data_IF_297554966808
#
_entry.id   IF_297554966808
#
_cell.length_a   1.000
_cell.length_b   1.000
_cell.length_c   1.000
_cell.angle_alpha   90.00
_cell.angle_beta   90.00
_cell.angle_gamma   90.00
#
_symmetry.space_group_name_H-M   'P 1'
#
loop_
_entity.id
_entity.type
_entity.pdbx_description
1 polymer ?
#
# COMPACT_ATOMS: atom_id res chain seq x y z
N UNK A 1 -19.45 -3.62 38.47
CA UNK A 1 -19.22 -2.22 37.51
C UNK A 1 -20.02 -1.80 37.06
N UNK A 2 -20.63 -0.66 37.68
CA UNK A 2 -21.78 0.05 37.04
C UNK A 2 -21.24 0.78 36.33
N UNK A 3 -21.75 0.37 34.64
CA UNK A 3 -21.50 1.66 33.48
C UNK A 3 -22.49 2.51 33.72
N UNK A 4 -22.00 4.03 34.25
CA UNK A 4 -22.41 4.83 33.66
C UNK A 4 -22.56 5.51 32.27
N UNK A 5 -23.15 5.08 31.49
CA UNK A 5 -23.47 5.66 29.87
C UNK A 5 -24.47 6.67 29.70
N UNK A 6 -23.46 7.45 29.32
CA UNK A 6 -24.70 9.15 28.81
C UNK A 6 -24.99 8.77 27.66
N UNK A 7 -25.96 9.04 26.92
CA UNK A 7 -26.84 9.49 25.58
C UNK A 7 -27.09 10.70 25.39
N UNK A 8 -26.24 11.43 24.63
CA UNK A 8 -26.98 12.58 24.19
C UNK A 8 -26.96 12.58 22.44
N UNK A 9 -28.58 12.71 21.85
CA UNK A 9 -28.97 13.07 21.18
C UNK A 9 -28.89 14.30 20.13
N UNK A 10 -28.09 14.89 19.09
CA UNK A 10 -28.18 15.61 18.21
C UNK A 10 -28.23 15.35 16.97
N UNK A 11 -29.72 16.34 16.35
CA UNK A 11 -29.89 15.89 15.41
C UNK A 11 -30.08 14.69 14.47
N UNK A 12 -28.78 14.27 13.28
CA UNK A 12 -28.61 12.95 12.99
C UNK A 12 -27.45 12.13 14.22
N UNK A 13 -27.63 12.02 14.80
CA UNK A 13 -26.05 12.15 15.67
C UNK A 13 -26.27 11.54 17.03
N UNK A 14 -25.47 10.45 17.29
CA UNK A 14 -25.90 9.59 18.54
C UNK A 14 -24.36 9.71 19.62
N UNK A 15 -24.26 10.63 20.56
CA UNK A 15 -23.08 10.42 21.00
C UNK A 15 -23.07 9.41 22.46
N UNK A 16 -22.53 8.27 22.64
CA UNK A 16 -22.48 7.42 23.98
C UNK A 16 -21.31 7.45 24.60
N UNK A 17 -21.29 7.62 25.37
CA UNK A 17 -19.81 7.92 26.34
C UNK A 17 -19.49 7.00 27.67
N UNK A 18 -18.74 6.54 28.29
CA UNK A 18 -18.32 5.98 29.39
C UNK A 18 -16.66 5.66 29.38
N UNK A 19 -17.07 4.19 30.24
CA UNK A 19 -15.90 3.60 30.90
C UNK A 19 -15.15 2.49 29.96
N UNK A 20 -14.61 2.39 28.97
CA UNK A 20 -14.14 0.64 28.62
C UNK A 20 -12.73 0.64 28.73
N UNK A 21 -12.25 -0.50 29.82
CA UNK A 21 -11.29 -0.69 30.02
C UNK A 21 -10.50 0.35 31.17
N UNK A 22 -11.55 0.70 31.73
CA UNK A 22 -11.03 2.30 32.55
C UNK A 22 -10.38 3.26 31.98
N UNK A 23 -10.83 3.54 30.82
CA UNK A 23 -10.92 4.60 29.79
C UNK A 23 -11.71 5.34 29.37
N UNK A 24 -12.00 6.63 30.00
CA UNK A 24 -12.68 7.62 29.28
C UNK A 24 -13.05 7.32 27.67
N UNK A 25 -14.30 7.14 27.24
CA UNK A 25 -14.69 6.82 25.75
C UNK A 25 -15.99 7.43 25.85
N UNK A 26 -15.92 8.17 24.19
CA UNK A 26 -17.09 9.12 23.59
C UNK A 26 -17.33 8.50 22.31
N UNK A 27 -17.96 7.81 21.66
CA UNK A 27 -18.27 7.17 20.06
C UNK A 27 -19.45 8.35 19.90
N UNK A 28 -19.22 8.14 19.11
CA UNK A 28 -20.09 9.28 18.20
C UNK A 28 -20.82 8.14 17.11
N UNK A 29 -22.06 8.08 17.00
CA UNK A 29 -22.87 7.40 16.27
C UNK A 29 -23.82 7.78 15.11
N UNK A 30 -23.95 7.61 13.35
CA UNK A 30 -25.24 8.18 12.80
C UNK A 30 -25.43 7.26 12.29
N UNK A 31 -26.82 7.29 12.00
CA UNK A 31 -27.55 5.78 11.68
C UNK A 31 -27.49 4.72 11.91
N UNK A 32 -26.99 4.46 13.32
CA UNK A 32 -26.46 2.95 13.72
C UNK A 32 -24.85 2.82 13.45
N UNK A 33 -24.14 3.77 12.49
CA UNK A 33 -23.07 3.52 12.25
C UNK A 33 -21.57 4.32 12.95
N UNK A 34 -20.81 3.72 13.66
CA UNK A 34 -19.61 4.97 14.12
C UNK A 34 -18.89 5.82 13.45
N UNK A 35 -19.31 7.30 13.53
CA UNK A 35 -19.08 7.86 12.98
C UNK A 35 -17.43 7.91 13.20
N UNK A 36 -16.97 8.26 14.24
CA UNK A 36 -15.88 8.00 15.07
C UNK A 36 -16.09 8.03 16.46
N UNK A 37 -14.92 7.80 17.34
CA UNK A 37 -14.62 7.10 18.53
C UNK A 37 -13.59 8.52 19.12
N UNK A 38 -13.81 9.08 20.10
CA UNK A 38 -12.34 9.91 21.26
C UNK A 38 -12.20 9.49 22.29
N UNK A 39 -10.82 9.79 23.30
CA UNK A 39 -10.86 9.27 24.02
C UNK A 39 -10.54 10.56 24.74
N UNK A 40 -10.91 11.07 26.46
CA UNK A 40 -10.13 11.81 27.19
C UNK A 40 -9.70 11.15 28.50
N UNK A 41 -9.03 11.88 29.31
CA UNK A 41 -8.79 11.94 30.83
C UNK A 41 -9.92 11.00 31.65
N UNK A 42 -10.68 12.16 30.94
CA UNK A 42 -12.50 11.72 31.82
C UNK A 42 -13.65 11.60 30.85
N UNK A 43 -14.53 11.08 31.06
CA UNK A 43 -15.58 10.87 29.99
C UNK A 43 -16.21 12.30 29.27
N UNK A 44 -16.11 13.55 30.71
CA UNK A 44 -16.79 14.90 30.11
C UNK A 44 -15.83 15.20 29.09
N UNK A 45 -14.19 15.21 28.86
CA UNK A 45 -13.15 15.43 28.03
C UNK A 45 -13.48 14.83 27.09
N UNK A 46 -14.08 13.03 26.94
CA UNK A 46 -14.04 12.23 26.02
C UNK A 46 -15.14 13.31 25.03
N UNK A 47 -16.51 13.26 25.62
CA UNK A 47 -17.61 13.94 25.41
C UNK A 47 -17.48 15.19 24.20
N UNK A 48 -16.62 16.41 25.39
CA UNK A 48 -16.24 17.83 24.57
C UNK A 48 -15.07 17.46 23.74
N UNK A 49 -13.71 16.43 22.95
CA UNK A 49 -13.55 16.17 21.82
C UNK A 49 -14.66 15.90 20.90
N UNK A 50 -15.29 14.87 21.45
CA UNK A 50 -16.28 14.65 19.83
C UNK A 50 -17.33 15.26 19.71
N UNK A 51 -17.60 16.52 20.55
CA UNK A 51 -18.54 17.79 19.76
C UNK A 51 -17.34 18.67 19.11
N UNK A 52 -16.33 19.03 19.60
CA UNK A 52 -15.27 19.68 19.02
C UNK A 52 -15.35 19.56 17.47
N UNK A 53 -15.64 17.95 17.65
CA UNK A 53 -15.01 17.54 16.40
C UNK A 53 -16.18 16.87 15.56
N UNK A 54 -17.35 17.15 15.29
CA UNK A 54 -18.46 17.30 14.94
C UNK A 54 -18.61 18.64 14.36
N UNK A 55 -18.54 19.80 15.26
CA UNK A 55 -18.76 21.24 14.68
C UNK A 55 -17.74 21.45 13.66
N UNK A 56 -16.62 20.96 13.78
CA UNK A 56 -15.95 21.10 12.73
C UNK A 56 -16.10 20.35 11.76
N UNK A 57 -16.38 19.71 11.13
CA UNK A 57 -17.20 18.71 9.89
C UNK A 57 -18.49 19.15 9.69
N UNK A 58 -19.03 19.94 10.59
CA UNK A 58 -20.41 20.76 9.62
C UNK A 58 -19.99 21.63 9.03
N UNK A 59 -18.70 22.18 9.38
CA UNK A 59 -18.10 23.12 8.45
C UNK A 59 -17.61 23.27 7.43
N UNK A 60 -17.60 22.29 6.99
CA UNK A 60 -16.92 21.62 5.84
C UNK A 60 -18.00 20.57 4.91
N UNK A 61 -18.94 20.93 5.18
CA UNK A 61 -20.17 20.92 4.24
C UNK A 61 -21.45 21.94 4.04
N UNK A 62 -20.79 22.91 2.86
CA UNK A 62 -21.75 23.80 2.47
C UNK A 62 -21.70 23.45 0.81
N UNK A 63 -22.40 23.56 0.08
CA UNK A 63 -23.13 22.79 -1.39
C UNK A 63 -22.64 23.25 -2.12
N UNK A 64 -22.25 22.18 -2.86
CA UNK A 64 -21.54 22.61 -4.22
C UNK A 64 -22.63 21.95 -5.55
N UNK A 65 -23.05 22.19 -6.25
CA UNK A 65 -24.00 22.10 -7.40
C UNK A 65 -24.15 20.67 -7.88
N UNK A 66 -25.42 19.52 -7.89
CA UNK A 66 -25.20 18.73 -8.54
C UNK A 66 -25.06 18.59 -10.00
N UNK A 67 -24.36 17.46 -10.19
CA UNK A 67 -24.40 16.39 -11.44
C UNK A 67 -24.18 15.60 -11.57
N UNK A 68 -24.40 14.47 -12.09
CA UNK A 68 -25.76 13.18 -12.38
C UNK A 68 -25.52 12.26 -12.09
N UNK A 69 -26.47 11.59 -11.19
CA UNK A 69 -26.03 10.34 -10.56
C UNK A 69 -25.03 9.27 -11.45
N UNK A 70 -24.34 9.14 -10.55
CA UNK A 70 -22.75 8.02 -10.54
C UNK A 70 -23.81 6.60 -10.55
N UNK A 71 -23.70 5.70 -11.73
CA UNK A 71 -23.86 4.83 -12.03
C UNK A 71 -23.38 3.87 -10.66
N UNK A 72 -24.31 3.12 -10.13
CA UNK A 72 -23.96 2.07 -8.30
C UNK A 72 -22.08 1.56 -8.98
N UNK A 73 -22.05 1.96 -7.78
CA UNK A 73 -20.14 1.84 -7.66
C UNK A 73 -20.57 0.45 -7.49
N UNK A 74 -19.96 -0.69 -8.18
CA UNK A 74 -19.32 -1.92 -8.36
C UNK A 74 -17.76 -1.86 -6.67
N UNK A 75 -18.29 -2.68 -5.91
CA UNK A 75 -17.67 -2.60 -5.11
C UNK A 75 -16.18 -3.11 -5.10
N UNK A 76 -15.41 -2.05 -5.03
CA UNK A 76 -13.55 -2.24 -5.64
C UNK A 76 -13.73 -3.73 -5.17
N UNK A 77 -12.73 -4.70 -6.08
CA UNK A 77 -12.46 -6.05 -6.16
C UNK A 77 -11.45 -6.17 -5.12
N UNK A 78 -11.65 -7.42 -3.69
CA UNK A 78 -10.65 -6.99 -2.52
C UNK A 78 -9.36 -6.93 -2.66
N UNK A 79 -8.46 -6.05 -2.24
CA UNK A 79 -7.32 -6.33 -1.91
C UNK A 79 -6.43 -4.75 -2.19
N UNK A 80 -7.65 -3.89 -3.34
CA UNK A 80 -7.69 -3.03 -3.75
C UNK A 80 -7.49 -1.90 -2.81
N UNK A 81 -6.31 -0.78 -2.36
CA UNK A 81 -6.42 0.05 -1.24
C UNK A 81 -6.12 1.59 -1.39
N UNK A 82 -6.51 2.22 -1.18
CA UNK A 82 -6.34 3.92 -1.50
C UNK A 82 -4.56 4.04 -0.98
N UNK A 83 -3.82 4.88 -1.72
CA UNK A 83 -2.50 4.87 -0.71
C UNK A 83 -2.56 6.24 -0.48
N UNK A 84 -3.36 6.51 0.48
CA UNK A 84 -3.21 7.23 1.35
C UNK A 84 -4.14 6.88 2.82
N UNK A 85 -4.35 5.56 2.67
CA UNK A 85 -4.41 4.88 3.47
C UNK A 85 -3.53 3.36 3.65
N UNK A 86 -2.57 3.76 3.10
CA UNK A 86 -1.29 2.97 3.15
C UNK A 86 0.28 3.56 3.25
N UNK A 87 0.42 2.16 5.16
CA UNK A 87 1.93 2.68 5.24
C UNK A 87 2.97 2.76 4.50
N UNK A 88 3.65 3.44 3.87
CA UNK A 88 4.69 3.53 3.41
C UNK A 88 6.43 4.04 3.98
N UNK A 89 7.20 3.34 3.79
CA UNK A 89 8.92 3.25 4.12
C UNK A 89 8.82 4.82 3.05
N UNK A 90 9.81 5.58 3.77
CA UNK A 90 9.78 7.05 3.46
C UNK A 90 10.71 7.15 2.10
N UNK A 91 11.64 5.77 1.85
CA UNK A 91 12.37 5.54 0.52
C UNK A 91 11.52 5.22 -0.67
N UNK A 92 10.02 4.78 -0.17
CA UNK A 92 9.55 4.61 -1.56
C UNK A 92 8.75 5.75 -2.30
N UNK A 93 8.82 6.95 -1.20
CA UNK A 93 7.93 8.09 -1.55
C UNK A 93 8.82 8.53 -2.25
N UNK A 94 9.98 8.29 -2.72
CA UNK A 94 11.49 9.25 -3.90
C UNK A 94 10.54 8.16 -5.12
N UNK A 95 9.24 7.88 -5.05
CA UNK A 95 9.34 7.74 -6.37
C UNK A 95 7.78 7.94 -6.44
N UNK A 96 6.92 8.16 -7.86
CA UNK A 96 5.25 8.99 -7.56
C UNK A 96 4.39 7.31 -7.35
N UNK A 97 3.66 7.35 -6.33
CA UNK A 97 2.90 6.12 -6.00
C UNK A 97 1.30 5.95 -7.01
N UNK A 98 0.82 5.13 -6.93
CA UNK A 98 -0.32 4.67 -7.36
C UNK A 98 -1.70 5.24 -6.91
N UNK A 99 -2.67 5.76 -7.33
CA UNK A 99 -3.64 5.78 -6.27
C UNK A 99 -4.00 4.80 -5.46
N UNK A 100 -4.02 3.86 -6.10
CA UNK A 100 -4.49 2.54 -5.67
C UNK A 100 -3.31 1.14 -5.44
N UNK A 101 -3.58 0.73 -4.72
CA UNK A 101 -2.27 -0.37 -4.30
C UNK A 101 -3.24 -1.78 -4.63
N UNK A 102 -2.81 -2.36 -4.93
CA UNK A 102 -3.02 -4.12 -5.05
C UNK A 102 -2.77 -4.86 -4.28
N UNK A 103 -3.01 -5.06 -3.27
CA UNK A 103 -2.88 -6.23 -2.26
C UNK A 103 -3.35 -7.34 -2.72
N UNK A 104 -2.37 -8.23 -1.61
CA UNK A 104 -3.40 -9.94 -1.69
C UNK A 104 -4.24 -9.81 -0.85
N UNK A 105 -5.00 -10.67 -1.44
CA UNK A 105 -6.55 -10.75 -0.60
C UNK A 105 -6.01 -11.11 0.90
N UNK A 106 -6.86 -10.14 2.00
CA UNK A 106 -6.87 -9.87 3.07
C UNK A 106 -5.62 -9.23 3.80
N UNK A 107 -5.40 -8.94 3.66
CA UNK A 107 -3.76 -7.73 3.42
C UNK A 107 -4.34 -6.53 3.65
N UNK A 108 -5.43 -5.84 3.13
CA UNK A 108 -6.09 -4.36 3.21
C UNK A 108 -7.02 -4.45 4.78
N UNK A 109 -6.93 -5.50 5.67
CA UNK A 109 -7.13 -5.89 7.02
C UNK A 109 -6.00 -5.26 8.18
N UNK A 110 -4.83 -5.90 7.55
CA UNK A 110 -3.80 -5.58 8.47
C UNK A 110 -2.86 -4.57 9.44
N UNK A 111 -2.71 -4.66 10.78
CA UNK A 111 -2.25 -3.70 11.65
C UNK A 111 -1.39 -2.94 11.02
N UNK A 112 -1.19 -1.75 10.78
CA UNK A 112 -0.06 -0.73 10.77
C UNK A 112 1.05 -1.25 12.41
N UNK A 113 2.21 -1.51 11.19
CA UNK A 113 3.83 -2.02 12.21
C UNK A 113 4.50 -0.51 12.48
N UNK A 114 4.75 -0.35 13.93
CA UNK A 114 5.81 1.10 13.77
C UNK A 114 6.84 1.00 13.39
N UNK A 115 8.11 -0.19 13.38
CA UNK A 115 9.15 -0.64 13.15
C UNK A 115 8.79 -0.35 11.43
N UNK A 116 8.45 -0.36 10.64
CA UNK A 116 7.73 -0.09 9.26
C UNK A 116 7.44 1.43 8.73
N UNK A 117 8.35 2.41 9.54
CA UNK A 117 7.82 3.64 9.34
C UNK A 117 9.28 4.77 9.35
N UNK A 118 10.05 3.55 9.84
CA UNK A 118 11.82 4.45 9.66
C UNK A 118 12.52 3.92 8.65
N UNK A 119 13.03 5.44 8.28
CA UNK A 119 13.88 5.50 7.01
C UNK A 119 15.57 5.01 6.69
N UNK A 120 15.61 3.60 7.13
CA UNK A 120 16.27 2.82 7.28
C UNK A 120 16.50 1.84 5.65
N UNK A 121 17.54 1.24 5.52
CA UNK A 121 17.58 -0.18 4.83
C UNK A 121 16.53 -1.42 5.83
N UNK A 122 15.80 -1.96 4.51
CA UNK A 122 14.52 -2.58 5.14
C UNK A 122 14.80 -2.86 6.80
N UNK A 123 14.41 -2.42 7.76
CA UNK A 123 15.02 -3.16 9.03
C UNK A 123 13.66 -4.83 9.24
N UNK A 124 14.11 -5.70 8.00
CA UNK A 124 13.56 -6.08 8.05
C UNK A 124 12.16 -6.57 6.74
N UNK A 125 11.15 -6.00 6.85
CA UNK A 125 10.11 -5.27 6.30
C UNK A 125 10.00 -4.76 5.04
N UNK A 126 8.89 -5.32 3.90
CA UNK A 126 8.48 -4.48 2.92
C UNK A 126 7.95 -3.35 2.61
N UNK A 127 8.54 -2.67 1.94
CA UNK A 127 8.67 -1.27 1.96
C UNK A 127 7.36 -0.45 1.62
N UNK A 128 5.83 -1.24 1.08
CA UNK A 128 4.46 -0.77 1.31
C UNK A 128 3.79 -1.34 1.88
N UNK A 129 4.07 -2.92 2.69
CA UNK A 129 3.38 -3.96 2.72
C UNK A 129 3.87 -4.49 4.19
N UNK A 130 4.16 -3.74 5.07
CA UNK A 130 5.09 -3.86 6.70
C UNK A 130 4.39 -5.58 7.22
N UNK A 131 3.55 -5.55 6.56
CA UNK A 131 3.60 -7.44 7.75
C UNK A 131 4.17 -8.83 6.42
N UNK A 132 5.41 -8.38 5.45
CA UNK A 132 5.77 -8.87 4.46
C UNK A 132 7.74 -8.56 5.11
N UNK A 133 7.59 -9.94 5.06
CA UNK A 133 9.31 -9.67 5.63
C UNK A 133 9.73 -9.05 4.38
N UNK A 134 11.14 -8.57 4.14
CA UNK A 134 12.02 -7.57 3.11
C UNK A 134 11.64 -8.64 1.93
N UNK A 135 11.19 -7.47 0.82
CA UNK A 135 11.64 -8.10 -0.70
C UNK A 135 12.97 -8.02 -0.66
N UNK A 136 13.31 -8.63 -1.96
CA UNK A 136 15.05 -8.68 -2.31
C UNK A 136 14.74 -7.67 -3.69
N UNK A 137 13.79 -6.99 -3.49
CA UNK A 137 13.56 -5.75 -4.75
C UNK A 137 14.52 -4.43 -4.16
N UNK A 138 15.46 -3.88 -4.23
CA UNK A 138 15.65 -2.95 -3.65
C UNK A 138 15.20 -1.55 -4.11
N UNK A 139 14.50 -1.93 -4.62
CA UNK A 139 13.78 -0.37 -4.91
C UNK A 139 11.54 -0.53 -5.75
N UNK A 140 10.90 0.52 -5.13
CA UNK A 140 9.56 -0.10 -5.58
C UNK A 140 9.66 0.46 -7.04
N UNK A 141 8.71 -0.43 -8.08
CA UNK A 141 8.51 -0.01 -9.36
C UNK A 141 8.05 1.64 -9.59
N UNK A 142 8.34 2.23 -10.54
CA UNK A 142 7.99 3.60 -10.80
C UNK A 142 7.07 3.62 -12.29
N UNK A 143 6.22 3.82 -11.98
CA UNK A 143 4.88 4.07 -13.31
C UNK A 143 5.00 5.25 -13.97
N UNK A 144 5.75 6.33 -13.58
CA UNK A 144 6.23 7.37 -14.28
C UNK A 144 7.32 7.03 -15.12
N UNK A 145 8.75 6.56 -14.66
CA UNK A 145 9.87 5.79 -15.60
C UNK A 145 8.79 4.69 -16.67
N UNK A 146 8.12 3.61 -15.95
CA UNK A 146 7.65 2.93 -16.99
C UNK A 146 7.17 3.25 -18.52
N UNK A 147 6.18 4.45 -18.22
CA UNK A 147 5.42 5.45 -19.21
C UNK A 147 6.70 6.13 -19.96
N UNK A 148 7.62 6.51 -19.39
CA UNK A 148 8.58 7.39 -20.07
C UNK A 148 9.81 6.88 -21.06
N UNK A 149 10.31 5.70 -19.98
CA UNK A 149 11.53 4.98 -20.76
C UNK A 149 10.87 3.17 -21.35
N UNK A 150 9.63 3.06 -20.98
CA UNK A 150 8.85 1.42 -21.24
C UNK A 150 9.64 0.47 -19.89
N UNK A 151 10.14 1.04 -18.84
CA UNK A 151 10.79 0.34 -17.79
C UNK A 151 10.25 0.64 -16.42
N UNK A 152 9.63 0.12 -15.82
CA UNK A 152 9.70 0.47 -14.17
C UNK A 152 10.57 0.60 -13.27
N UNK A 153 12.08 -0.16 -13.69
CA UNK A 153 13.17 0.10 -12.89
C UNK A 153 14.19 0.49 -13.79
N UNK A 154 15.49 1.23 -12.91
CA UNK A 154 16.52 1.58 -12.97
C UNK A 154 17.49 0.12 -14.26
N UNK A 155 18.27 0.61 -15.44
CA UNK A 155 18.82 -0.78 -15.72
C UNK A 155 20.17 -0.80 -14.92
N UNK A 156 20.52 0.28 -14.21
CA UNK A 156 21.38 0.08 -13.11
C UNK A 156 20.88 0.91 -11.77
N UNK A 157 21.92 0.63 -10.61
CA UNK A 157 21.49 1.53 -9.57
C UNK A 157 21.75 3.13 -9.60
N UNK A 158 20.51 4.07 -9.43
CA UNK A 158 20.39 5.20 -9.08
C UNK A 158 20.11 5.84 -7.69
N UNK A 159 19.64 7.00 -7.55
CA UNK A 159 19.48 8.11 -6.50
C UNK A 159 18.47 7.18 -5.66
N UNK A 160 17.06 6.77 -6.19
CA UNK A 160 15.84 6.25 -6.07
C UNK A 160 16.18 4.57 -5.44
N UNK A 161 17.53 4.28 -5.81
CA UNK A 161 18.21 2.88 -5.11
C UNK A 161 18.27 2.55 -3.69
N UNK A 162 17.66 3.00 -2.53
CA UNK A 162 18.40 3.06 -1.47
C UNK A 162 17.98 1.60 -0.57
N UNK A 163 19.32 1.22 -0.32
CA UNK A 163 19.65 -0.33 -0.29
C UNK A 163 21.10 -0.47 -0.22
N UNK A 164 21.72 -1.65 0.78
CA UNK A 164 22.90 -2.00 1.40
C UNK A 164 23.73 -2.61 -0.25
N UNK A 165 24.63 -2.48 -0.44
CA UNK A 165 25.68 -2.99 -1.68
C UNK A 165 25.55 -4.19 -2.12
N UNK A 166 25.06 -5.02 -1.42
CA UNK A 166 24.83 -6.59 -1.29
C UNK A 166 23.33 -6.92 -1.99
N UNK A 167 22.50 -6.13 -2.67
CA UNK A 167 21.34 -6.01 -2.74
C UNK A 167 21.02 -5.05 -3.73
N UNK A 168 21.96 -3.78 -3.70
CA UNK A 168 21.36 -2.38 -4.45
C UNK A 168 21.66 -2.76 -6.26
N UNK A 169 22.38 -3.80 -6.11
CA UNK A 169 22.50 -4.46 -8.02
C UNK A 169 21.43 -5.46 -8.31
N UNK A 170 20.72 -5.89 -7.47
CA UNK A 170 19.41 -6.82 -7.44
C UNK A 170 18.26 -5.68 -8.20
N UNK A 171 18.63 -4.51 -8.52
CA UNK A 171 17.53 -3.36 -9.14
C UNK A 171 17.46 -3.88 -11.08
N UNK A 172 18.51 -4.46 -11.19
CA UNK A 172 19.21 -4.95 -12.42
C UNK A 172 18.49 -6.54 -12.89
N UNK A 173 17.97 -7.03 -11.58
CA UNK A 173 17.26 -8.01 -11.66
C UNK A 173 15.79 -7.70 -11.80
N UNK A 174 15.07 -6.81 -11.20
CA UNK A 174 14.37 -6.49 -11.79
C UNK A 174 13.82 -5.57 -12.45
N UNK A 175 14.36 -4.64 -13.29
CA UNK A 175 14.92 -4.58 -14.54
C UNK A 175 14.77 -5.57 -15.94
N UNK A 176 15.20 -6.95 -15.44
CA UNK A 176 15.30 -7.85 -16.63
C UNK A 176 13.88 -8.59 -16.33
N UNK A 177 13.55 -8.75 -15.06
CA UNK A 177 11.93 -9.06 -15.09
C UNK A 177 11.20 -8.41 -15.92
N UNK A 178 10.80 -7.15 -15.70
CA UNK A 178 9.42 -5.98 -16.00
C UNK A 178 10.11 -6.29 -17.53
N UNK A 179 11.38 -5.98 -18.10
CA UNK A 179 11.18 -6.51 -19.65
C UNK A 179 10.83 -7.58 -20.16
N UNK A 180 11.05 -8.49 -19.57
CA UNK A 180 10.58 -10.07 -19.81
C UNK A 180 9.00 -10.19 -19.63
N UNK A 181 8.56 -9.41 -18.82
CA UNK A 181 6.99 -9.69 -18.44
C UNK A 181 6.17 -8.81 -19.99
N UNK A 182 6.86 -7.54 -19.96
CA UNK A 182 6.64 -7.09 -21.69
C UNK A 182 7.19 -7.51 -22.83
N UNK A 183 7.93 -8.11 -23.29
CA UNK A 183 8.09 -9.12 -24.20
C UNK A 183 7.16 -9.79 -24.32
N UNK A 184 6.83 -10.50 -23.35
CA UNK A 184 5.76 -12.05 -23.28
C UNK A 184 4.63 -11.77 -23.01
N UNK A 185 4.54 -10.49 -22.60
CA UNK A 185 2.97 -10.50 -22.15
C UNK A 185 1.95 -11.29 -20.81
N UNK A 186 2.90 -12.21 -20.40
CA UNK A 186 2.91 -13.28 -19.35
C UNK A 186 3.67 -13.84 -18.99
N UNK A 187 4.32 -14.52 -17.75
CA UNK A 187 5.02 -14.85 -17.16
C UNK A 187 5.01 -15.67 -16.02
N UNK A 188 5.82 -16.61 -15.30
CA UNK A 188 5.63 -17.05 -14.32
C UNK A 188 6.77 -17.08 -14.04
N UNK A 189 7.17 -16.87 -12.40
CA UNK A 189 8.97 -16.72 -11.96
C UNK A 189 9.47 -17.37 -12.32
N UNK A 190 9.06 -18.77 -12.13
CA UNK A 190 9.68 -19.90 -12.59
C UNK A 190 10.73 -20.47 -13.88
N UNK A 191 9.85 -19.43 -14.98
CA UNK A 191 10.04 -19.84 -15.83
C UNK A 191 11.26 -18.83 -16.60
N UNK A 192 11.25 -18.00 -15.83
CA UNK A 192 12.31 -16.10 -16.15
C UNK A 192 13.50 -16.68 -15.55
N UNK A 193 13.28 -17.22 -14.59
CA UNK A 193 14.93 -17.34 -13.48
C UNK A 193 15.97 -17.58 -14.30
N UNK A 194 16.34 -18.45 -15.10
CA UNK A 194 17.59 -18.69 -15.57
C UNK A 194 18.14 -17.74 -16.63
N UNK A 195 17.03 -17.10 -17.13
CA UNK A 195 17.23 -15.55 -18.43
C UNK A 195 17.50 -14.78 -17.67
N UNK A 196 17.08 -14.44 -16.71
CA UNK A 196 17.13 -12.84 -15.65
C UNK A 196 18.08 -13.20 -15.28
N UNK A 197 18.79 -14.28 -14.34
CA UNK A 197 20.05 -14.41 -14.14
C UNK A 197 21.37 -14.89 -15.07
N UNK A 198 21.13 -15.11 -16.61
CA UNK A 198 21.94 -14.93 -17.23
C UNK A 198 22.21 -13.10 -17.81
N UNK A 199 20.95 -12.81 -17.86
CA UNK A 199 20.62 -10.92 -18.25
C UNK A 199 21.64 -9.94 -16.74
N UNK A 200 21.73 -10.47 -15.81
CA UNK A 200 22.19 -9.82 -14.41
C UNK A 200 23.68 -10.07 -13.99
N UNK A 201 24.74 -10.69 -14.93
CA UNK A 201 26.10 -10.65 -14.96
C UNK A 201 26.53 -11.65 -13.86
N UNK A 202 27.97 -12.16 -14.30
CA UNK A 202 28.46 -12.89 -13.55
C UNK A 202 28.66 -12.79 -12.15
N UNK A 203 28.48 -11.71 -11.55
CA UNK A 203 28.35 -11.97 -10.07
C UNK A 203 27.48 -12.05 -9.55
N UNK A 204 26.11 -12.68 -10.31
CA UNK A 204 25.16 -13.14 -9.32
C UNK A 204 24.92 -14.94 -10.00
N UNK A 205 26.28 -15.60 -10.16
CA UNK A 205 26.00 -16.71 -10.19
C UNK A 205 26.30 -17.86 -9.03
N UNK A 206 25.86 -19.06 -9.44
CA UNK A 206 26.14 -20.23 -8.46
C UNK A 206 25.44 -20.11 -7.46
N UNK A 207 25.60 -20.02 -6.02
CA UNK A 207 24.85 -20.19 -4.93
C UNK A 207 24.04 -18.56 -4.80
N UNK A 208 24.85 -17.84 -5.14
CA UNK A 208 24.34 -16.00 -5.46
C UNK A 208 22.77 -16.31 -5.93
N UNK A 209 23.30 -16.73 -6.99
CA UNK A 209 22.00 -17.15 -8.15
C UNK A 209 20.40 -17.16 -7.37
N UNK A 210 20.49 -18.63 -6.14
CA UNK A 210 19.71 -19.40 -5.97
C UNK A 210 18.98 -18.36 -4.36
N UNK A 211 19.62 -17.58 -3.70
CA UNK A 211 19.58 -16.82 -2.44
C UNK A 211 19.17 -15.60 -3.28
N UNK A 212 19.78 -15.29 -3.98
CA UNK A 212 19.37 -13.49 -4.56
C UNK A 212 18.54 -13.52 -5.51
N UNK A 213 18.70 -13.98 -6.65
CA UNK A 213 17.91 -13.40 -7.60
C UNK A 213 16.37 -14.77 -7.55
N UNK A 214 16.47 -15.85 -7.39
CA UNK A 214 15.16 -16.62 -7.59
C UNK A 214 14.31 -15.29 -7.14
N UNK A 215 14.60 -15.14 -5.52
CA UNK A 215 13.19 -14.35 -4.79
C UNK A 215 13.34 -13.27 -5.12
N UNK A 216 14.48 -12.85 -5.90
CA UNK A 216 14.02 -11.56 -6.34
C UNK A 216 13.13 -11.60 -7.64
N UNK A 217 13.37 -12.23 -8.51
CA UNK A 217 12.13 -12.29 -9.33
C UNK A 217 10.59 -12.29 -9.03
N UNK A 218 10.52 -13.46 -8.00
CA UNK A 218 9.03 -13.12 -7.43
C UNK A 218 8.86 -12.03 -6.81
N UNK A 219 9.56 -11.41 -6.07
CA UNK A 219 9.44 -10.41 -5.57
C UNK A 219 9.09 -9.15 -6.37
N UNK A 220 9.63 -9.18 -7.32
CA UNK A 220 9.95 -8.17 -8.42
C UNK A 220 8.04 -8.22 -9.00
N UNK A 221 7.69 -9.81 -9.23
CA UNK A 221 6.63 -9.56 -10.05
C UNK A 221 5.01 -8.89 -8.90
N UNK A 222 5.50 -9.79 -7.65
CA UNK A 222 4.79 -9.11 -6.57
C UNK A 222 4.17 -7.64 -6.81
N UNK A 223 5.62 -6.92 -6.60
CA UNK A 223 5.83 -5.49 -6.40
C UNK A 223 5.15 -5.13 -7.43
N UNK A 224 5.04 -5.40 -9.11
CA UNK A 224 4.63 -5.02 -10.19
C UNK A 224 3.09 -5.20 -10.16
N UNK A 225 2.67 -6.01 -9.39
CA UNK A 225 1.02 -6.32 -8.93
C UNK A 225 0.60 -5.32 -8.09
N UNK A 226 1.84 -5.15 -7.13
CA UNK A 226 0.78 -4.31 -6.10
C UNK A 226 0.96 -2.50 -6.39
N UNK A 227 1.69 -2.35 -7.34
CA UNK A 227 1.78 -1.26 -8.01
C UNK A 227 0.62 -0.96 -9.14
N UNK A 228 -0.30 -1.97 -9.74
CA UNK A 228 -0.87 -2.16 -11.10
C UNK A 228 -0.20 -2.28 -12.25
N UNK A 229 0.98 -2.42 -12.32
CA UNK A 229 1.93 -3.18 -13.29
C UNK A 229 1.71 -4.60 -13.94
N UNK A 230 1.41 -5.39 -12.57
CA UNK A 230 1.14 -6.50 -13.30
C UNK A 230 -0.76 -6.67 -13.15
N UNK A 231 -1.01 -8.00 -13.35
CA UNK A 231 -2.58 -8.84 -12.87
C UNK A 231 -1.85 -10.41 -13.00
N UNK A 232 -3.13 -10.64 -12.12
CA UNK A 232 -3.28 -12.22 -11.78
C UNK A 232 -5.00 -12.71 -11.96
N UNK A 233 -4.51 -14.01 -12.15
CA UNK A 233 -5.58 -14.43 -12.58
C UNK A 233 -6.76 -14.83 -11.26
N UNK A 234 -6.03 -15.14 -9.85
CA UNK A 234 -5.92 -15.78 -8.76
C UNK A 234 -5.92 -14.50 -7.67
N UNK A 235 -7.05 -14.43 -6.53
CA UNK A 235 -7.36 -13.99 -5.33
C UNK A 235 -6.49 -14.15 -4.46
N UNK A 236 -5.04 -14.53 -3.55
CA UNK A 236 -4.26 -14.95 -2.90
C UNK A 236 -2.73 -14.66 -3.25
N UNK A 237 -2.29 -15.91 -1.90
CA UNK A 237 -0.72 -16.17 -1.92
C UNK A 237 -0.13 -16.46 -3.09
N UNK A 238 1.02 -15.38 -3.50
CA UNK A 238 1.74 -15.97 -5.05
C UNK A 238 2.61 -17.06 -4.96
N UNK A 239 2.48 -18.14 -5.72
CA UNK A 239 3.66 -19.09 -6.14
C UNK A 239 4.47 -18.73 -7.45
N UNK A 240 5.02 -19.59 -7.47
CA UNK A 240 6.58 -19.30 -8.59
C UNK A 240 6.03 -19.68 -9.95
N UNK A 241 5.12 -20.84 -10.17
CA UNK A 241 3.84 -21.32 -11.05
C UNK A 241 2.54 -20.10 -11.55
N UNK A 242 2.79 -19.05 -10.58
CA UNK A 242 1.59 -17.86 -10.68
C UNK A 242 1.70 -17.44 -12.19
N UNK A 243 0.71 -16.93 -13.24
CA UNK A 243 0.73 -16.53 -14.00
C UNK A 243 0.51 -14.51 -13.76
N UNK A 244 1.59 -14.16 -14.36
CA UNK A 244 1.64 -12.27 -13.87
C UNK A 244 1.32 -12.22 -15.86
N UNK A 245 0.57 -11.27 -15.66
CA UNK A 245 -0.04 -10.63 -17.30
C UNK A 245 0.46 -9.04 -17.13
N UNK A 246 0.97 -8.49 -17.96
CA UNK A 246 0.75 -7.47 -17.70
C UNK A 246 0.54 -6.04 -18.15
N UNK A 247 0.13 -5.12 -17.61
CA UNK A 247 -0.68 -3.54 -17.72
C UNK A 247 0.13 -2.56 -18.03
N UNK A 248 -0.98 -1.90 -19.09
CA UNK A 248 -0.06 -0.80 -19.77
C UNK A 248 0.02 0.14 -18.45
N UNK A 249 1.29 0.62 -18.41
CA UNK A 249 1.72 1.98 -17.43
C UNK A 249 0.77 2.82 -17.71
N UNK A 250 0.38 3.48 -18.58
CA UNK A 250 -0.51 4.07 -18.77
C UNK A 250 -1.76 4.47 -18.23
N UNK A 251 -2.66 3.18 -18.10
CA UNK A 251 -3.85 2.74 -17.73
C UNK A 251 -3.70 2.88 -16.14
N UNK A 252 -2.57 3.33 -15.37
CA UNK A 252 -2.48 2.76 -13.78
C UNK A 252 -2.58 4.71 -12.84
N UNK A 253 -3.75 4.83 -12.51
CA UNK A 253 -3.55 6.50 -11.85
C UNK A 253 -2.80 6.31 -10.87
N UNK A 254 -2.12 7.42 -10.34
CA UNK A 254 -0.88 7.94 -9.90
C UNK A 254 -1.72 8.68 -8.60
N UNK A 255 -1.09 9.13 -7.69
CA UNK A 255 -1.97 9.27 -6.57
C UNK A 255 -1.52 10.94 -6.49
N UNK A 256 -2.85 12.21 -6.28
CA UNK A 256 -2.23 13.27 -5.95
C UNK A 256 -1.27 13.72 -5.16
N UNK A 257 -0.17 14.53 -5.36
CA UNK A 257 0.77 14.44 -5.17
C UNK A 257 0.25 15.94 -3.74
N UNK A 258 -1.05 16.55 -3.68
CA UNK A 258 -1.76 16.94 -2.39
C UNK A 258 -2.11 16.09 -1.36
N UNK A 259 -2.08 15.15 -1.80
CA UNK A 259 -3.19 13.91 -0.52
C UNK A 259 -2.07 13.20 0.23
N UNK A 260 -0.25 14.21 0.62
CA UNK A 260 0.43 13.60 1.32
C UNK A 260 0.19 14.00 2.74
N UNK A 261 -0.15 12.96 3.38
CA UNK A 261 -0.49 12.91 4.86
C UNK A 261 0.34 13.73 5.33
N UNK A 262 0.80 14.60 6.52
CA UNK A 262 2.11 15.02 7.33
C UNK A 262 2.36 13.63 7.83
N UNK A 263 3.43 13.72 8.02
CA UNK A 263 4.99 12.81 8.64
C UNK A 263 3.98 12.40 10.09
#
# INVERSE_FOLDING_TARGET
MTAHRMTIELDDVTISAGLVDGRAVAVVLSGGDTLFQTTGDDVGEAIGKARARLVNRHAQSAPSTAAPASAAMAADPPGRVASGGIQVQPRTRRIPLPAVFCLEAGRELRPRLSGNADDGISQGFHQVDPTRKSSMTPVMPNIVRARASGNAYPARPDETVVSSGAYRDLVMGSHAVYALLKERGVVCAQDIDGEVAARVSSRFAGAAMVKKVRPCVLDTLRDLRLFGLAKTPGQGGFRRTTPFHVVDPHTVLLADTAETPKA
#
